data_IF_245196342323
#
_entry.id   IF_245196342323
#
_cell.length_a   1.000
_cell.length_b   1.000
_cell.length_c   1.000
_cell.angle_alpha   90.00
_cell.angle_beta   90.00
_cell.angle_gamma   90.00
#
_symmetry.space_group_name_H-M   'P 1'
#
loop_
_entity.id
_entity.type
_entity.pdbx_description
1 polymer ?
#
# COMPACT_ATOMS: atom_id res chain seq x y z
N UNK A 1 -1.98 17.60 -6.53
CA UNK A 1 -1.79 16.51 -6.45
C UNK A 1 -2.32 16.22 -5.26
N UNK A 2 -3.81 16.48 -5.06
CA UNK A 2 -4.57 16.18 -4.00
C UNK A 2 -5.18 14.58 -3.38
N UNK A 3 -5.36 14.23 -4.77
CA UNK A 3 -6.38 12.53 -4.42
C UNK A 3 -5.25 11.60 -4.11
N UNK A 4 -3.59 11.91 -3.88
CA UNK A 4 -2.81 11.38 -2.93
C UNK A 4 -2.77 11.50 -1.51
N UNK A 5 -2.86 12.69 -1.19
CA UNK A 5 -3.14 13.00 0.74
C UNK A 5 -4.30 11.76 1.24
N UNK A 6 -3.53 11.15 1.74
CA UNK A 6 -4.25 9.85 3.12
C UNK A 6 -5.30 10.66 3.87
N UNK A 7 -5.25 12.05 4.09
CA UNK A 7 -6.30 12.58 4.76
C UNK A 7 -7.50 13.53 3.95
N UNK A 8 -7.31 13.51 2.94
CA UNK A 8 -7.50 14.15 1.88
C UNK A 8 -8.81 13.59 2.02
N UNK A 9 -10.34 14.37 1.77
CA UNK A 9 -11.39 13.74 1.46
C UNK A 9 -11.65 13.78 -0.20
N UNK A 10 -11.34 13.15 -0.62
CA UNK A 10 -11.63 13.31 -2.72
C UNK A 10 -12.85 13.42 -3.01
N UNK A 11 -14.17 13.68 -2.04
CA UNK A 11 -15.12 13.94 -2.60
C UNK A 11 -14.96 15.92 -2.34
N UNK A 12 -14.26 16.35 -1.81
CA UNK A 12 -14.44 17.59 -1.65
C UNK A 12 -13.23 18.12 -2.26
N UNK A 13 -12.67 17.71 -3.42
CA UNK A 13 -12.09 18.44 -4.41
C UNK A 13 -13.17 19.05 -5.23
N UNK A 14 -12.91 20.44 -5.71
CA UNK A 14 -13.09 20.70 -6.92
C UNK A 14 -12.25 20.70 -7.96
N UNK A 15 -13.03 19.63 -8.99
CA UNK A 15 -12.14 19.62 -10.46
C UNK A 15 -12.70 20.58 -11.46
N UNK A 16 -11.97 20.77 -12.20
CA UNK A 16 -12.12 21.23 -13.62
C UNK A 16 -12.60 20.60 -14.36
N UNK A 17 -13.14 19.46 -14.32
CA UNK A 17 -14.08 18.31 -15.22
C UNK A 17 -13.76 16.93 -14.73
N UNK A 18 -14.67 16.39 -15.36
CA UNK A 18 -15.04 14.75 -15.27
C UNK A 18 -13.74 13.98 -15.72
N UNK A 19 -13.07 14.10 -16.75
CA UNK A 19 -11.57 13.49 -16.97
C UNK A 19 -10.77 13.88 -16.16
N UNK A 20 -10.36 15.71 -15.31
CA UNK A 20 -9.43 15.65 -14.43
C UNK A 20 -9.84 14.97 -13.38
N UNK A 21 -11.01 14.66 -12.91
CA UNK A 21 -11.80 13.50 -12.00
C UNK A 21 -10.90 12.66 -11.99
N UNK A 22 -11.41 11.57 -12.79
CA UNK A 22 -10.73 10.55 -13.45
C UNK A 22 -9.27 10.40 -13.45
N UNK A 23 -8.46 11.47 -13.53
CA UNK A 23 -7.02 11.05 -13.85
C UNK A 23 -6.53 11.60 -12.20
N UNK A 24 -7.48 12.21 -11.39
CA UNK A 24 -7.02 12.49 -9.86
C UNK A 24 -7.12 11.14 -9.53
N UNK A 25 -8.00 10.89 -9.95
CA UNK A 25 -8.77 9.06 -8.56
C UNK A 25 -7.54 7.85 -9.75
N UNK A 26 -7.46 7.96 -11.16
CA UNK A 26 -6.59 6.96 -11.07
C UNK A 26 -4.88 6.97 -10.98
N UNK A 27 -4.71 8.22 -10.25
CA UNK A 27 -3.47 9.25 -9.94
C UNK A 27 -2.91 8.45 -8.39
N UNK A 28 -4.38 8.66 -7.45
CA UNK A 28 -4.59 8.27 -5.98
C UNK A 28 -4.53 6.80 -5.91
N UNK A 29 -4.71 6.05 -6.72
CA UNK A 29 -4.89 4.84 -6.65
C UNK A 29 -3.35 4.08 -7.29
N UNK A 30 -3.23 4.62 -7.98
CA UNK A 30 -1.36 4.23 -8.41
C UNK A 30 -0.47 4.50 -7.68
N UNK A 31 -0.63 5.62 -6.94
CA UNK A 31 0.14 5.84 -5.63
C UNK A 31 0.46 5.28 -4.18
N UNK A 32 -0.99 4.66 -4.09
CA UNK A 32 -1.22 3.72 -3.15
C UNK A 32 -0.87 2.41 -3.76
N UNK A 33 -0.81 1.99 -4.83
CA UNK A 33 -0.35 0.77 -5.23
C UNK A 33 1.13 0.91 -5.26
N UNK A 34 1.66 1.64 -5.70
CA UNK A 34 3.31 1.89 -6.08
C UNK A 34 3.83 1.72 -4.83
N UNK A 35 3.34 2.31 -3.63
CA UNK A 35 3.54 1.95 -2.15
C UNK A 35 3.44 0.71 -1.68
N UNK A 36 2.49 -0.28 -1.83
CA UNK A 36 2.41 -1.48 -1.23
C UNK A 36 2.22 -2.58 -1.57
N UNK A 37 2.12 -2.37 -3.48
CA UNK A 37 2.79 -3.79 -3.91
C UNK A 37 4.42 -4.18 -3.95
N UNK A 38 5.50 -3.22 -3.41
CA UNK A 38 6.64 -3.86 -3.82
C UNK A 38 6.74 -4.51 -2.83
N UNK A 39 7.71 -5.37 -3.84
CA UNK A 39 8.38 -6.56 -2.89
C UNK A 39 9.18 -6.53 -1.95
N UNK A 40 10.00 -4.96 -1.66
CA UNK A 40 10.38 -4.59 -0.03
C UNK A 40 9.72 -4.14 0.40
N UNK A 41 8.23 -4.13 0.07
CA UNK A 41 7.20 -3.26 1.00
C UNK A 41 7.45 -3.30 2.70
N UNK A 42 8.43 -4.36 3.20
CA UNK A 42 8.10 -4.51 5.27
C UNK A 42 9.63 -4.02 5.25
N UNK A 43 10.82 -4.11 4.43
CA UNK A 43 12.16 -3.90 4.73
C UNK A 43 12.12 -2.37 4.23
N UNK A 44 10.92 -1.54 4.10
CA UNK A 44 10.97 0.05 4.13
C UNK A 44 9.92 0.40 5.56
N UNK A 45 9.34 -0.09 5.90
CA UNK A 45 8.53 0.13 6.91
C UNK A 45 9.28 0.59 8.31
N UNK A 46 10.13 0.21 8.57
CA UNK A 46 11.22 0.99 9.07
C UNK A 46 11.55 2.61 8.69
N UNK A 47 12.49 2.62 7.13
CA UNK A 47 12.77 3.58 6.86
C UNK A 47 11.49 4.61 6.63
N UNK A 48 10.25 4.53 6.53
CA UNK A 48 9.05 5.17 6.50
C UNK A 48 8.46 5.66 7.68
N UNK A 49 9.26 4.66 8.79
CA UNK A 49 8.97 5.34 10.31
C UNK A 49 9.70 6.86 10.43
N UNK A 50 10.48 6.09 9.95
CA UNK A 50 11.75 7.31 10.44
C UNK A 50 11.37 8.70 9.22
N UNK A 51 11.06 8.70 8.32
CA UNK A 51 10.69 10.01 7.21
C UNK A 51 9.36 10.51 8.20
N UNK A 52 8.49 9.73 8.78
CA UNK A 52 7.02 10.39 9.75
C UNK A 52 8.12 11.11 10.47
N UNK A 53 8.40 10.75 11.43
CA UNK A 53 9.41 11.35 12.58
C UNK A 53 10.00 12.78 11.95
N UNK A 54 10.61 12.70 10.86
CA UNK A 54 11.65 14.00 10.23
C UNK A 54 10.13 14.56 9.59
N UNK A 55 9.04 14.35 9.20
CA UNK A 55 7.97 15.27 8.83
C UNK A 55 7.55 15.83 10.07
N UNK A 56 7.83 15.56 11.30
CA UNK A 56 7.07 15.99 12.57
C UNK A 56 5.32 15.18 12.74
N UNK A 57 5.32 13.13 12.34
CA UNK A 57 4.15 12.86 11.98
C UNK A 57 4.45 12.31 13.15
N UNK A 58 3.73 11.87 14.51
CA UNK A 58 4.06 11.93 15.66
C UNK A 58 3.05 10.55 15.88
N UNK A 59 1.83 10.17 14.93
CA UNK A 59 0.79 9.41 15.23
C UNK A 59 0.97 7.66 15.56
N UNK A 60 2.71 7.37 15.68
CA UNK A 60 2.90 5.93 15.62
C UNK A 60 4.15 6.44 17.11
N UNK A 61 4.23 5.49 17.78
CA UNK A 61 5.16 4.77 18.90
C UNK A 61 6.57 4.92 18.28
N UNK A 62 6.49 3.64 17.57
CA UNK A 62 7.45 2.97 17.23
C UNK A 62 7.49 2.60 16.10
N UNK A 63 8.72 1.76 14.96
CA UNK A 63 8.40 1.32 13.86
C UNK A 63 7.46 -0.14 13.95
N UNK A 64 7.22 -1.19 15.28
CA UNK A 64 6.53 -1.81 15.88
C UNK A 64 5.03 -1.53 15.46
N UNK A 65 4.42 -0.03 16.13
CA UNK A 65 3.37 0.14 16.02
C UNK A 65 2.87 0.64 14.93
N UNK A 66 3.67 1.28 14.00
CA UNK A 66 3.51 1.57 12.55
C UNK A 66 3.24 -0.41 11.99
N UNK A 67 3.68 -1.02 12.13
CA UNK A 67 3.80 -2.52 11.60
C UNK A 67 2.44 -3.04 11.88
N UNK A 68 2.02 -3.42 13.37
CA UNK A 68 0.70 -3.75 14.03
C UNK A 68 -0.26 -2.68 13.32
N UNK A 69 -0.15 -1.49 13.17
CA UNK A 69 -1.46 -0.85 12.49
C UNK A 69 -1.39 -0.62 10.72
N UNK A 70 -0.49 -1.66 10.10
CA UNK A 70 -0.59 -1.19 9.03
C UNK A 70 -1.39 -2.45 7.97
N UNK A 71 -1.86 -3.74 8.72
CA UNK A 71 -3.61 -4.56 8.60
C UNK A 71 -4.53 -3.61 8.15
N UNK A 72 -4.45 -2.52 9.30
CA UNK A 72 -5.64 -1.01 9.61
C UNK A 72 -5.58 -0.19 7.99
N UNK A 73 -4.44 0.01 7.60
CA UNK A 73 -4.25 0.79 6.78
C UNK A 73 -4.43 0.29 5.71
N UNK A 74 -4.41 -1.36 5.20
CA UNK A 74 -4.18 -2.03 4.05
C UNK A 74 -5.92 -2.02 3.73
N UNK A 75 -6.81 -2.31 4.93
CA UNK A 75 -8.18 -2.42 5.00
C UNK A 75 -8.95 -1.07 4.37
N UNK A 76 -8.59 0.02 5.12
CA UNK A 76 -8.56 1.59 4.42
C UNK A 76 -8.49 1.57 2.74
N UNK A 77 -6.97 1.26 2.93
CA UNK A 77 -6.90 1.64 1.24
C UNK A 77 -7.83 0.53 -0.13
N UNK A 78 -8.40 -0.69 1.14
CA UNK A 78 -9.11 -1.43 0.18
C UNK A 78 -10.54 -0.39 0.38
N UNK A 79 -11.26 0.01 1.30
CA UNK A 79 -12.60 1.19 1.35
C UNK A 79 -12.12 2.25 0.50
N UNK A 80 -11.42 2.44 0.52
CA UNK A 80 -10.47 4.03 -0.38
C UNK A 80 -10.79 4.10 -1.67
N UNK A 81 -10.04 2.63 -2.28
CA UNK A 81 -10.10 2.38 -3.52
C UNK A 81 -11.90 2.11 -4.10
N UNK A 82 -12.49 1.54 -3.13
CA UNK A 82 -14.03 1.02 -3.78
C UNK A 82 -14.97 2.47 -3.97
N UNK A 83 -14.21 3.28 -2.68
CA UNK A 83 -15.29 4.38 -2.31
C UNK A 83 -14.80 5.66 -3.14
N UNK A 84 -13.73 6.49 -2.23
CA UNK A 84 -13.24 7.94 -2.74
C UNK A 84 -12.42 7.63 -4.32
N UNK A 85 -12.01 6.52 -4.61
CA UNK A 85 -10.88 6.99 -5.80
C UNK A 85 -12.11 6.12 -6.76
N UNK A 86 -13.09 6.14 -6.33
CA UNK A 86 -14.14 5.25 -8.16
C UNK A 86 -14.08 4.09 -8.44
N UNK A 87 -13.51 2.95 -7.74
CA UNK A 87 -12.81 2.07 -8.30
C UNK A 87 -12.46 1.68 -9.14
N UNK A 88 -11.33 2.57 -9.73
CA UNK A 88 -10.62 2.44 -10.79
C UNK A 88 -9.37 1.36 -10.77
N UNK A 89 -9.14 0.78 -9.73
CA UNK A 89 -8.51 0.04 -9.50
C UNK A 89 -8.89 -1.35 -10.22
N UNK A 90 -10.46 -1.17 -10.54
CA UNK A 90 -10.80 -2.63 -11.69
C UNK A 90 -10.19 -1.98 -12.92
N UNK A 91 -9.34 -1.45 -13.47
CA UNK A 91 -8.82 -1.04 -15.10
C UNK A 91 -7.56 -2.14 -14.49
N UNK A 92 -6.79 -2.21 -13.51
CA UNK A 92 -5.49 -3.48 -13.37
C UNK A 92 -5.49 -5.09 -14.06
N UNK A 93 -6.90 -5.30 -13.50
CA UNK A 93 -7.14 -6.37 -14.24
C UNK A 93 -7.18 -6.64 -15.49
N UNK A 94 -8.25 -5.64 -16.51
CA UNK A 94 -8.56 -5.32 -17.53
C UNK A 94 -7.30 -5.10 -18.09
N UNK A 95 -5.81 -4.63 -17.74
CA UNK A 95 -4.69 -4.40 -18.45
C UNK A 95 -3.79 -5.36 -18.36
N UNK A 96 -3.77 -6.14 -16.85
CA UNK A 96 -3.16 -7.66 -17.19
C UNK A 96 -3.61 -8.72 -18.00
N UNK A 97 -5.02 -8.46 -18.53
CA UNK A 97 -5.57 -9.75 -19.41
C UNK A 97 -5.20 -9.09 -20.64
N UNK A 98 -5.23 -8.06 -20.77
CA UNK A 98 -4.79 -7.41 -22.39
C UNK A 98 -3.61 -7.27 -22.58
N UNK A 99 -2.72 -6.97 -21.76
CA UNK A 99 -1.16 -7.12 -22.05
C UNK A 99 -0.23 -8.40 -22.19
N UNK A 100 -0.51 -9.25 -21.36
CA UNK A 100 -0.18 -10.28 -20.80
C UNK A 100 -1.05 -11.66 -20.71
N UNK A 101 -2.03 -11.52 -20.95
CA UNK A 101 -2.97 -12.76 -20.90
C UNK A 101 -3.26 -13.39 -19.35
N UNK A 102 -3.59 -12.74 -18.63
CA UNK A 102 -3.48 -12.53 -17.14
C UNK A 102 -4.55 -12.18 -16.79
N UNK A 103 -5.69 -12.75 -16.28
CA UNK A 103 -7.16 -12.51 -15.84
C UNK A 103 -6.98 -12.26 -14.56
N UNK A 104 -6.12 -11.42 -13.94
CA UNK A 104 -6.05 -11.28 -11.76
C UNK A 104 -5.27 -10.14 -11.72
N UNK A 105 -5.63 -9.52 -10.92
CA UNK A 105 -4.91 -8.64 -10.02
C UNK A 105 -3.94 -8.58 -9.64
N UNK A 106 -2.83 -8.91 -10.59
CA UNK A 106 -1.27 -9.02 -9.71
C UNK A 106 -0.83 -7.91 -8.93
N UNK A 107 -1.14 -6.59 -8.62
CA UNK A 107 -1.06 -5.77 -7.60
C UNK A 107 -1.80 -6.13 -6.15
N UNK A 108 -3.01 -6.43 -6.17
CA UNK A 108 -4.04 -7.32 -4.97
C UNK A 108 -3.37 -8.31 -4.67
N UNK A 109 -3.04 -9.18 -5.36
CA UNK A 109 -2.42 -10.13 -5.33
C UNK A 109 -0.58 -10.20 -4.30
N UNK A 110 -0.23 -9.03 -5.06
CA UNK A 110 1.30 -8.76 -4.04
C UNK A 110 0.85 -8.12 -2.75
N UNK A 111 -0.01 -7.61 -2.73
CA UNK A 111 -0.35 -6.53 -1.70
C UNK A 111 -0.44 -7.67 -0.69
N UNK A 112 -1.69 -8.69 -0.86
CA UNK A 112 -1.91 -9.91 0.05
C UNK A 112 -0.94 -10.44 0.38
N UNK A 113 0.12 -10.69 -0.32
CA UNK A 113 1.57 -11.56 0.13
C UNK A 113 1.85 -10.46 1.20
N UNK A 114 2.55 -9.80 0.87
CA UNK A 114 3.09 -8.54 2.13
C UNK A 114 2.16 -8.54 3.02
N UNK A 115 1.48 -8.17 3.30
CA UNK A 115 0.31 -8.13 4.04
C UNK A 115 -0.06 -9.66 5.36
N UNK A 116 -0.02 -10.30 4.49
CA UNK A 116 0.23 -12.10 5.04
C UNK A 116 1.58 -12.14 5.95
N UNK A 117 2.61 -11.80 5.02
CA UNK A 117 3.81 -12.49 5.15
C UNK A 117 4.11 -11.20 6.80
N UNK A 118 3.92 -10.32 6.52
CA UNK A 118 4.10 -9.29 8.08
C UNK A 118 3.33 -9.43 9.40
N UNK A 119 2.01 -9.92 8.81
CA UNK A 119 1.19 -10.97 9.79
C UNK A 119 2.16 -11.81 10.75
N UNK A 120 2.88 -12.75 9.82
CA UNK A 120 3.35 -14.54 10.46
C UNK A 120 4.83 -13.36 11.02
N UNK A 121 5.33 -12.25 10.69
CA UNK A 121 6.30 -11.99 11.34
C UNK A 121 6.31 -11.29 12.76
N UNK A 122 5.15 -10.96 12.79
CA UNK A 122 4.65 -10.24 13.82
C UNK A 122 4.44 -11.10 14.72
N UNK A 123 3.78 -11.98 14.21
CA UNK A 123 3.47 -13.30 14.62
C UNK A 123 4.25 -14.63 15.80
N UNK A 124 5.35 -14.55 15.07
CA UNK A 124 6.30 -15.49 15.36
C UNK A 124 7.95 -14.74 15.73
N UNK A 125 7.89 -14.03 15.13
CA UNK A 125 9.59 -13.17 15.57
C UNK A 125 9.19 -11.62 15.98
N UNK A 126 8.24 -11.56 16.72
CA UNK A 126 8.07 -10.13 17.42
C UNK A 126 8.93 -9.42 17.79
N UNK A 127 9.97 -10.02 18.57
CA UNK A 127 11.49 -9.67 19.02
C UNK A 127 12.23 -9.28 18.38
N UNK A 128 12.40 -10.23 17.33
CA UNK A 128 13.39 -9.87 16.70
C UNK A 128 12.67 -9.76 15.19
N UNK A 129 11.73 -8.59 14.84
CA UNK A 129 11.47 -8.77 13.50
C UNK A 129 12.12 -8.42 12.84
N UNK A 130 13.17 -7.06 12.84
CA UNK A 130 14.07 -7.10 12.36
C UNK A 130 15.07 -7.66 10.99
N UNK A 131 14.95 -8.87 11.23
CA UNK A 131 15.78 -10.20 11.23
C UNK A 131 14.50 -11.00 9.89
N UNK A 132 13.60 -10.87 10.00
CA UNK A 132 12.74 -11.19 9.60
C UNK A 132 11.89 -10.22 8.33
N UNK A 133 12.31 -8.96 8.17
CA UNK A 133 11.87 -8.45 7.42
C UNK A 133 12.23 -9.03 5.94
N UNK A 134 13.44 -8.98 5.79
CA UNK A 134 14.19 -9.42 4.21
C UNK A 134 13.64 -10.37 3.79
N UNK A 135 12.04 -10.46 3.08
CA UNK A 135 11.39 -11.40 2.41
C UNK A 135 12.44 -12.53 1.16
N UNK A 136 13.46 -11.98 1.12
CA UNK A 136 14.71 -12.67 0.12
C UNK A 136 16.03 -12.42 0.48
N UNK A 137 16.28 -11.82 1.36
CA UNK A 137 17.52 -12.83 2.02
C UNK A 137 17.35 -13.86 2.83
N UNK A 138 16.59 -14.96 2.73
CA UNK A 138 16.44 -16.18 3.28
C UNK A 138 15.97 -17.08 1.99
N UNK A 139 16.06 -16.46 0.99
CA UNK A 139 15.71 -17.46 -0.39
C UNK A 139 16.76 -17.53 -1.08
N UNK A 140 18.23 -17.64 -0.90
CA UNK A 140 19.62 -18.10 -0.86
C UNK A 140 20.10 -19.23 0.03
N UNK A 141 19.50 -20.26 1.07
CA UNK A 141 19.57 -21.05 1.58
C UNK A 141 18.82 -22.30 1.14
N UNK A 142 18.36 -22.64 0.11
CA UNK A 142 17.64 -23.82 -0.28
C UNK A 142 18.60 -24.57 -1.42
#
# INVERSE_FOLDING_TARGET
MLCTGLNTQVESIRFAGATVELLGKILGTADLLGQMTDRCYLEKLPDLFDKYVEAGITTFADPLDLMDRTQGFYKMTLERFAGELGNTLRFSRCRFRKRWSIDEDLYIKSIEENIRYLARVLLLHRKNYTEHLLRFAHLKEE
#
